data_IF_371288318848
#
_entry.id   IF_371288318848
#
_cell.length_a   1.000
_cell.length_b   1.000
_cell.length_c   1.000
_cell.angle_alpha   90.00
_cell.angle_beta   90.00
_cell.angle_gamma   90.00
#
_symmetry.space_group_name_H-M   'P 1'
#
loop_
_entity.id
_entity.type
_entity.pdbx_description
1 polymer ?
#
# COMPACT_ATOMS: atom_id res chain seq x y z
N UNK A 1 -12.51 -16.72 -7.20
CA UNK A 1 -11.84 -18.00 -6.15
C UNK A 1 -12.18 -16.90 -5.15
N UNK A 2 -12.60 -17.54 -3.78
CA UNK A 2 -13.22 -16.79 -2.63
C UNK A 2 -12.49 -17.59 -1.23
N UNK A 3 -11.04 -17.23 -1.49
CA UNK A 3 -10.57 -17.86 0.01
C UNK A 3 -9.50 -16.73 0.31
N UNK A 4 -9.72 -15.66 1.11
CA UNK A 4 -9.65 -14.49 1.87
C UNK A 4 -9.83 -14.56 3.45
N UNK A 5 -9.65 -15.57 4.15
CA UNK A 5 -9.58 -14.72 5.93
C UNK A 5 -8.50 -16.15 6.16
N UNK A 6 -7.22 -15.95 6.68
CA UNK A 6 -6.81 -15.99 7.91
C UNK A 6 -6.28 -14.77 8.31
N UNK A 7 -6.33 -13.40 7.81
CA UNK A 7 -5.84 -12.24 8.76
C UNK A 7 -6.57 -10.82 8.56
N UNK A 8 -8.24 -11.16 9.12
CA UNK A 8 -9.08 -9.87 8.83
C UNK A 8 -7.95 -8.03 8.99
N UNK A 9 -7.43 -8.38 10.10
CA UNK A 9 -6.86 -7.21 10.48
C UNK A 9 -5.63 -6.27 9.65
N UNK A 10 -5.33 -7.04 8.80
CA UNK A 10 -4.06 -6.52 8.19
C UNK A 10 -4.49 -5.29 7.07
N UNK A 11 -3.83 -4.05 7.38
CA UNK A 11 -4.74 -2.65 6.78
C UNK A 11 -3.46 -2.79 5.24
N UNK A 12 -4.31 -2.27 4.61
CA UNK A 12 -3.30 -1.82 3.40
C UNK A 12 -3.48 -0.69 3.01
N UNK A 13 -1.98 0.31 2.70
CA UNK A 13 -1.82 1.75 2.85
C UNK A 13 -1.13 1.81 1.46
N UNK A 14 -2.05 2.70 0.66
CA UNK A 14 -1.46 3.11 -0.67
C UNK A 14 -0.25 4.00 -0.45
N UNK A 15 0.51 3.99 -1.09
CA UNK A 15 1.50 4.90 -1.70
C UNK A 15 2.09 4.93 -2.74
N UNK A 16 1.36 4.35 -3.67
CA UNK A 16 1.70 4.48 -5.45
C UNK A 16 1.40 6.37 -5.38
N UNK A 17 2.40 6.42 -6.99
CA UNK A 17 2.20 7.19 -6.96
C UNK A 17 0.64 7.81 -7.73
N UNK A 18 -0.02 6.97 -8.47
CA UNK A 18 -1.48 6.54 -8.22
C UNK A 18 -2.55 7.47 -7.86
N UNK A 19 -2.43 7.80 -6.70
CA UNK A 19 -2.74 8.41 -5.26
C UNK A 19 -3.46 9.98 -5.90
N UNK A 20 -1.93 10.61 -6.64
CA UNK A 20 -1.51 11.74 -6.78
C UNK A 20 -2.13 11.73 -7.93
N UNK A 21 -2.01 10.83 -9.25
CA UNK A 21 -2.50 11.53 -10.64
C UNK A 21 -3.52 11.09 -10.52
N UNK A 22 -4.58 9.94 -10.14
CA UNK A 22 -5.61 9.68 -10.24
C UNK A 22 -6.61 10.34 -9.20
N UNK A 23 -6.02 10.17 -7.68
CA UNK A 23 -6.70 10.61 -6.78
C UNK A 23 -7.19 9.35 -6.39
N UNK A 24 -7.49 9.22 -4.53
CA UNK A 24 -7.64 8.19 -3.97
C UNK A 24 -8.64 6.97 -4.18
N UNK A 25 -9.76 7.59 -4.70
CA UNK A 25 -10.87 6.72 -4.90
C UNK A 25 -10.93 5.77 -5.96
N UNK A 26 -10.03 6.57 -7.18
CA UNK A 26 -9.86 5.97 -8.77
C UNK A 26 -8.86 4.81 -8.12
N UNK A 27 -7.49 5.40 -7.83
CA UNK A 27 -6.81 4.43 -7.42
C UNK A 27 -6.73 3.39 -6.54
N UNK A 28 -7.80 3.20 -5.46
CA UNK A 28 -8.25 2.45 -4.70
C UNK A 28 -9.59 1.17 -5.47
N UNK A 29 -10.21 1.88 -6.60
CA UNK A 29 -10.85 1.11 -7.32
C UNK A 29 -9.97 0.10 -8.50
N UNK A 30 -8.97 0.21 -8.90
CA UNK A 30 -8.17 -1.00 -9.81
C UNK A 30 -8.21 -2.09 -8.39
N UNK A 31 -8.03 -1.91 -7.30
CA UNK A 31 -8.33 -3.47 -6.95
C UNK A 31 -9.35 -3.76 -6.80
N UNK A 32 -9.46 -5.38 -6.32
CA UNK A 32 -11.04 -5.90 -6.47
C UNK A 32 -11.18 -6.03 -5.05
N UNK A 33 -12.75 -5.89 -5.67
CA UNK A 33 -13.44 -5.19 -4.09
C UNK A 33 -13.38 -6.07 -2.81
N UNK A 34 -12.84 -6.68 -2.39
CA UNK A 34 -12.07 -7.63 -1.34
C UNK A 34 -11.32 -6.70 -0.58
N UNK A 35 -10.37 -6.66 -2.12
CA UNK A 35 -9.35 -5.86 -0.93
C UNK A 35 -9.67 -4.08 -1.02
N UNK A 36 -10.15 -3.77 -1.64
CA UNK A 36 -10.50 -2.07 -1.56
C UNK A 36 -11.08 -2.10 -0.02
N UNK A 37 -11.82 -2.80 0.40
CA UNK A 37 -12.74 -3.06 1.90
C UNK A 37 -11.56 -3.08 2.92
N UNK A 38 -9.81 -3.03 2.45
CA UNK A 38 -8.83 -3.25 3.27
C UNK A 38 -8.09 -2.15 3.43
N UNK A 39 -8.30 -1.08 2.29
CA UNK A 39 -6.98 0.12 2.43
C UNK A 39 -8.25 1.00 3.44
N UNK A 40 -7.02 1.38 3.95
CA UNK A 40 -7.27 2.78 5.47
C UNK A 40 -7.12 3.68 4.76
N UNK A 41 -6.00 3.86 4.22
CA UNK A 41 -5.80 5.03 3.58
C UNK A 41 -4.68 5.33 2.29
N UNK A 42 -4.06 6.75 2.16
CA UNK A 42 -3.54 6.66 1.29
C UNK A 42 -2.38 7.36 1.80
N UNK A 43 -0.66 7.24 1.64
CA UNK A 43 0.01 8.63 2.51
C UNK A 43 -0.28 9.94 1.17
N UNK A 44 -0.85 10.05 0.10
CA UNK A 44 -0.73 10.85 -0.29
C UNK A 44 -1.71 12.46 0.10
N UNK A 45 -1.95 13.75 0.20
CA UNK A 45 -3.20 14.57 0.83
C UNK A 45 -2.54 15.91 -0.31
N UNK A 46 -3.14 16.18 -0.94
CA UNK A 46 -2.74 17.51 -1.66
C UNK A 46 -2.52 18.59 -1.01
N UNK A 47 -2.87 18.75 0.27
CA UNK A 47 -2.73 19.67 1.20
C UNK A 47 -0.93 19.94 1.43
N UNK A 48 -0.30 18.69 1.52
CA UNK A 48 1.11 18.26 1.92
C UNK A 48 1.74 17.59 0.85
N UNK A 49 1.78 18.11 -0.73
CA UNK A 49 2.90 18.03 -1.66
C UNK A 49 3.86 18.59 -1.43
N UNK A 50 4.65 19.36 -0.76
CA UNK A 50 5.70 20.32 -0.80
C UNK A 50 6.26 18.77 0.29
N UNK A 51 5.50 18.53 1.27
CA UNK A 51 6.42 17.62 1.98
C UNK A 51 6.75 16.46 1.65
N UNK A 52 5.79 15.49 0.47
CA UNK A 52 5.12 14.25 -0.08
C UNK A 52 6.63 14.54 -1.12
N UNK A 53 6.76 15.25 -2.49
CA UNK A 53 7.67 15.40 -3.12
C UNK A 53 9.54 15.40 -1.98
N UNK A 54 9.56 15.58 -0.96
CA UNK A 54 10.62 15.95 -0.13
C UNK A 54 10.91 14.67 0.95
N UNK A 55 9.88 13.67 1.12
CA UNK A 55 10.25 12.80 1.79
C UNK A 55 9.97 11.20 0.78
N UNK A 56 11.58 10.01 1.35
CA UNK A 56 11.45 8.93 0.45
C UNK A 56 9.61 8.22 0.71
N UNK A 57 9.27 7.20 -0.07
CA UNK A 57 8.08 6.81 0.37
C UNK A 57 8.02 6.00 1.41
N UNK A 58 9.11 5.33 1.88
CA UNK A 58 9.14 4.63 3.08
C UNK A 58 8.90 5.59 4.37
N UNK A 59 9.67 6.71 4.40
CA UNK A 59 9.47 7.88 5.57
C UNK A 59 7.49 8.07 5.29
N UNK A 60 7.12 8.59 4.21
CA UNK A 60 5.64 8.85 3.96
C UNK A 60 4.72 7.69 4.60
N UNK A 61 4.92 6.41 4.05
CA UNK A 61 4.75 5.45 5.21
C UNK A 61 4.71 5.09 6.75
N UNK A 62 5.82 5.19 6.92
CA UNK A 62 6.32 5.21 8.39
C UNK A 62 5.55 5.96 9.29
N UNK A 63 5.48 7.56 9.14
CA UNK A 63 4.74 8.58 9.40
C UNK A 63 3.25 7.84 9.76
N UNK A 64 2.72 7.74 8.57
CA UNK A 64 1.16 6.98 8.72
C UNK A 64 1.20 5.95 9.96
N UNK A 65 1.89 4.89 9.35
CA UNK A 65 1.80 3.95 9.65
C UNK A 65 2.05 3.90 12.03
N UNK A 66 3.13 5.17 12.22
CA UNK A 66 3.33 5.64 13.29
C UNK A 66 1.76 6.08 14.03
N UNK A 67 1.17 7.72 13.18
CA UNK A 67 0.46 8.12 13.35
C UNK A 67 -1.04 7.29 13.83
N UNK A 68 -1.59 6.43 13.03
CA UNK A 68 -2.62 5.63 12.69
C UNK A 68 -2.30 4.37 13.74
N UNK A 69 -1.57 4.33 14.09
CA UNK A 69 -1.37 2.99 15.32
C UNK A 69 -1.37 1.50 14.42
N UNK A 70 -0.94 1.39 13.40
CA UNK A 70 -1.16 0.28 12.41
C UNK A 70 -0.64 -0.43 12.78
N UNK A 71 -0.60 -1.94 13.59
CA UNK A 71 0.42 -2.75 14.00
C UNK A 71 0.06 -4.03 13.18
N UNK A 72 -0.13 -4.53 11.85
CA UNK A 72 -0.15 -5.63 10.85
C UNK A 72 -0.36 -4.38 9.30
N UNK A 73 -0.25 -4.15 8.72
CA UNK A 73 0.23 -3.45 7.53
C UNK A 73 0.73 -3.82 6.12
N UNK A 74 0.33 -3.75 4.82
CA UNK A 74 0.67 -4.05 3.55
C UNK A 74 0.97 -2.58 3.24
N UNK A 75 1.90 -1.80 2.83
CA UNK A 75 2.19 -0.80 1.90
C UNK A 75 1.86 -1.35 0.38
N UNK A 76 1.44 -0.90 -0.50
CA UNK A 76 1.36 -0.84 -2.28
C UNK A 76 2.09 0.09 -2.82
N UNK A 77 2.98 0.32 -3.27
CA UNK A 77 4.26 1.42 -4.16
C UNK A 77 4.85 1.01 -5.11
N UNK A 78 4.74 1.83 -5.86
CA UNK A 78 5.56 1.96 -7.45
C UNK A 78 7.37 2.51 -7.02
N UNK A 79 7.78 2.74 -5.92
CA UNK A 79 8.91 3.33 -5.80
C UNK A 79 9.17 2.86 -4.06
N UNK A 80 10.40 2.14 -4.35
CA UNK A 80 10.94 1.31 -3.48
C UNK A 80 11.77 2.29 -2.80
N UNK A 81 12.23 3.32 -3.07
CA UNK A 81 13.41 3.74 -2.87
C UNK A 81 13.01 4.33 -1.36
N UNK A 82 14.88 3.84 -0.51
CA UNK A 82 14.07 4.06 1.13
C UNK A 82 13.92 3.22 1.40
N UNK A 83 13.41 2.23 1.41
CA UNK A 83 12.88 1.18 2.20
C UNK A 83 14.01 0.21 2.72
N UNK A 84 14.33 0.33 3.87
CA UNK A 84 15.34 -0.81 4.79
C UNK A 84 14.41 -2.34 4.17
N UNK A 85 16.10 -2.55 4.05
CA UNK A 85 15.75 -4.39 3.82
C UNK A 85 14.61 -5.26 4.90
N UNK A 86 14.95 -4.62 6.15
CA UNK A 86 14.16 -5.40 7.50
C UNK A 86 12.66 -5.18 7.45
N UNK A 87 12.45 -4.07 6.57
CA UNK A 87 10.48 -3.78 6.32
C UNK A 87 10.37 -4.13 4.89
N UNK A 88 10.55 -4.64 4.26
CA UNK A 88 10.79 -5.12 2.37
C UNK A 88 9.71 -6.33 2.83
N UNK A 89 9.30 -6.96 3.78
CA UNK A 89 8.15 -7.67 3.88
C UNK A 89 6.99 -6.91 3.55
N UNK A 90 6.73 -5.76 4.17
CA UNK A 90 5.87 -5.33 4.63
C UNK A 90 5.03 -4.39 3.11
N UNK A 91 6.43 -4.08 1.87
CA UNK A 91 6.41 -3.75 0.50
C UNK A 91 5.76 -4.69 -0.37
N UNK A 92 4.52 -4.44 -1.12
CA UNK A 92 4.17 -4.96 -2.33
C UNK A 92 4.63 -4.05 -3.03
N UNK A 93 5.96 -3.99 -3.70
CA UNK A 93 6.36 -3.09 -4.88
C UNK A 93 5.48 -3.23 -6.83
N UNK A 94 4.42 -2.65 -7.26
CA UNK A 94 4.07 -2.03 -8.62
C UNK A 94 4.40 -1.65 -9.61
N UNK A 95 4.62 -2.16 -10.60
CA UNK A 95 5.76 -1.34 -11.91
C UNK A 95 4.77 -0.13 -11.96
N UNK A 96 5.29 1.02 -12.17
CA UNK A 96 4.82 2.39 -11.87
C UNK A 96 3.56 3.06 -13.22
N UNK A 97 3.89 1.86 -14.05
CA UNK A 97 2.85 2.25 -15.34
C UNK A 97 1.11 1.40 -15.42
N UNK A 98 1.88 -0.02 -14.42
CA UNK A 98 0.65 -0.50 -14.71
C UNK A 98 0.03 -0.51 -12.70
N UNK A 99 0.70 -0.21 -11.42
CA UNK A 99 0.62 0.15 -10.76
C UNK A 99 -0.52 -0.63 -9.96
N UNK A 100 -1.45 -0.26 -9.09
CA UNK A 100 -2.50 -0.54 -8.61
C UNK A 100 -3.14 -1.95 -9.55
N UNK A 101 -2.97 -1.80 -11.20
CA UNK A 101 -3.79 -2.99 -12.08
C UNK A 101 -2.88 -4.02 -12.17
N UNK A 102 -1.58 -4.19 -11.91
CA UNK A 102 -0.74 -5.27 -11.82
C UNK A 102 -1.48 -6.59 -11.66
N UNK A 103 -1.67 -7.68 -12.01
CA UNK A 103 -2.29 -8.86 -11.46
C UNK A 103 -1.61 -9.54 -10.80
N UNK A 104 -0.01 -9.38 -10.83
CA UNK A 104 0.89 -10.20 -10.13
C UNK A 104 1.44 -9.12 -8.84
N UNK A 105 1.34 -8.10 -8.79
CA UNK A 105 0.86 -6.93 -8.01
C UNK A 105 0.16 -7.70 -6.68
N UNK A 106 -1.08 -7.85 -7.40
CA UNK A 106 -2.59 -8.59 -6.55
C UNK A 106 -2.25 -9.43 -6.03
N UNK A 107 -1.60 -10.69 -6.69
CA UNK A 107 -1.50 -11.78 -6.10
C UNK A 107 -0.87 -11.92 -5.30
N UNK A 108 0.34 -10.65 -5.05
CA UNK A 108 1.41 -10.91 -4.05
C UNK A 108 0.87 -10.40 -2.86
N UNK A 109 0.14 -9.49 -2.95
CA UNK A 109 -0.91 -8.51 -2.20
C UNK A 109 -2.12 -9.75 -1.78
N UNK A 110 -2.96 -10.21 -2.37
CA UNK A 110 -3.52 -11.37 -1.79
C UNK A 110 -3.13 -12.33 -1.01
N UNK A 111 -2.28 -13.02 -1.18
CA UNK A 111 -0.59 -13.93 -0.56
C UNK A 111 -0.21 -13.21 0.96
N UNK A 112 0.19 -12.08 0.42
CA UNK A 112 0.46 -11.56 2.28
C UNK A 112 -0.82 -11.10 3.02
N UNK A 113 -2.15 -10.80 2.55
CA UNK A 113 -2.77 -10.68 3.46
C UNK A 113 -3.67 -11.90 3.73
N UNK A 114 -3.34 -12.76 3.14
CA UNK A 114 -3.84 -14.53 3.71
C UNK A 114 -2.80 -15.10 4.60
N UNK A 115 -1.52 -14.66 4.30
CA UNK A 115 -0.28 -15.73 5.42
C UNK A 115 0.27 -14.22 6.44
N UNK A 116 -0.32 -13.31 6.70
CA UNK A 116 -0.31 -11.87 7.62
C UNK A 116 1.11 -11.63 7.28
N UNK A 117 1.79 -10.18 8.28
CA UNK A 117 2.96 -9.94 7.66
C UNK A 117 4.37 -10.34 8.42
N UNK A 118 4.64 -12.03 7.64
CA UNK A 118 5.81 -12.26 8.71
C UNK A 118 7.18 -11.73 8.24
N UNK A 119 7.15 -11.23 9.15
CA UNK A 119 9.04 -10.82 9.48
C UNK A 119 10.16 -11.26 9.04
#
# INVERSE_FOLDING_TARGET
>A
MEILEPHPRVSIVLSTSWVSVLGFDRAKGYLPQALQKRVRGATYHSTFKSWWDSATRHQQIAGYVMRHRLTDWIAVDDNDVGWPEEKRHHLVHTDEQSGLGDQKAQEILAHKLANGVAK
#
